data_IF_969220211209
#
_entry.id   IF_969220211209
#
_cell.length_a   1.000
_cell.length_b   1.000
_cell.length_c   1.000
_cell.angle_alpha   90.00
_cell.angle_beta   90.00
_cell.angle_gamma   90.00
#
_symmetry.space_group_name_H-M   'P 1'
#
loop_
_entity.id
_entity.type
_entity.pdbx_description
1 polymer ?
#
# COMPACT_ATOMS: atom_id res chain seq x y z
N UNK A 1 4.06 0.39 91.84
CA UNK A 1 5.38 1.24 91.78
C UNK A 1 6.18 0.97 90.85
N UNK A 2 5.44 1.08 89.29
CA UNK A 2 5.95 -0.38 88.00
C UNK A 2 6.25 1.20 86.94
N UNK A 3 6.50 2.25 86.78
CA UNK A 3 6.66 3.10 86.00
C UNK A 3 8.53 3.75 85.24
N UNK A 4 9.11 3.03 86.43
CA UNK A 4 10.70 3.68 86.31
C UNK A 4 11.43 2.66 84.80
N UNK A 5 11.15 1.77 84.71
CA UNK A 5 11.81 0.48 83.80
C UNK A 5 11.66 0.83 82.36
N UNK A 6 10.68 1.06 82.00
CA UNK A 6 10.01 1.12 80.51
C UNK A 6 10.73 2.06 79.73
N UNK A 7 11.23 3.21 80.48
CA UNK A 7 11.95 4.44 79.63
C UNK A 7 13.10 4.22 79.74
N UNK A 8 13.49 3.65 80.07
CA UNK A 8 15.27 3.27 80.21
C UNK A 8 15.79 2.45 79.37
N UNK A 9 15.07 1.25 78.87
CA UNK A 9 15.44 0.53 77.83
C UNK A 9 15.35 1.11 76.58
N UNK A 10 14.27 2.17 76.30
CA UNK A 10 14.48 2.68 74.84
C UNK A 10 15.16 3.76 74.51
N UNK A 11 15.79 4.46 75.47
CA UNK A 11 17.07 5.11 75.35
C UNK A 11 18.31 4.90 75.15
N UNK A 12 18.78 3.44 75.90
CA UNK A 12 19.31 3.01 75.53
C UNK A 12 19.86 2.39 74.21
N UNK A 13 18.43 1.30 73.38
CA UNK A 13 18.48 1.33 72.50
C UNK A 13 18.73 2.63 70.89
N UNK A 14 18.37 3.36 71.42
CA UNK A 14 18.84 4.33 70.13
C UNK A 14 19.76 4.78 70.20
N UNK A 15 20.59 5.21 71.48
CA UNK A 15 21.83 5.78 71.99
C UNK A 15 23.04 4.59 71.34
N UNK A 16 22.96 3.43 71.41
CA UNK A 16 23.66 2.43 70.56
C UNK A 16 23.68 2.47 68.90
N UNK A 17 22.31 2.73 68.41
CA UNK A 17 22.01 2.88 67.23
C UNK A 17 22.55 4.03 66.44
N UNK A 18 22.74 4.78 67.07
CA UNK A 18 23.63 6.28 66.59
C UNK A 18 25.29 6.41 66.81
N UNK A 19 25.54 5.21 68.24
CA UNK A 19 26.88 4.70 67.98
C UNK A 19 27.64 4.40 66.85
N UNK A 20 26.84 3.34 66.58
CA UNK A 20 27.14 2.55 65.23
C UNK A 20 26.80 3.01 63.81
N UNK A 21 26.38 4.16 63.52
CA UNK A 21 26.26 4.80 62.34
C UNK A 21 27.55 6.08 62.29
N UNK A 22 27.60 6.74 63.32
CA UNK A 22 28.69 7.56 63.42
C UNK A 22 29.76 6.97 63.03
N UNK A 23 29.91 5.45 63.62
CA UNK A 23 31.58 4.61 63.20
C UNK A 23 31.40 4.10 62.27
N UNK A 24 30.51 4.10 60.68
CA UNK A 24 29.83 3.10 59.73
C UNK A 24 30.24 4.56 58.47
N UNK A 25 29.71 5.88 59.39
CA UNK A 25 29.93 6.98 58.13
C UNK A 25 29.98 7.88 58.51
N UNK A 26 31.33 8.50 59.01
CA UNK A 26 31.84 9.75 59.93
C UNK A 26 31.89 10.85 58.79
N UNK A 27 31.24 10.62 57.59
CA UNK A 27 31.46 11.68 56.83
C UNK A 27 30.47 12.89 57.12
N UNK A 28 28.81 12.35 57.56
CA UNK A 28 28.01 12.87 57.76
C UNK A 28 27.22 12.73 59.41
N UNK A 29 28.49 11.79 60.37
CA UNK A 29 28.13 11.83 61.79
C UNK A 29 27.68 12.68 62.26
N UNK A 30 28.51 14.60 62.67
CA UNK A 30 27.51 15.34 62.74
C UNK A 30 25.98 16.00 62.12
N UNK A 31 25.32 15.76 61.11
CA UNK A 31 24.29 15.91 60.89
C UNK A 31 23.18 14.56 61.16
N UNK A 32 23.56 13.26 62.08
CA UNK A 32 22.38 13.00 62.49
C UNK A 32 21.03 13.67 63.49
N UNK A 33 21.49 14.21 64.32
CA UNK A 33 20.54 14.64 65.06
C UNK A 33 19.32 15.40 64.40
N UNK A 34 19.31 15.57 62.82
CA UNK A 34 18.57 16.01 61.97
C UNK A 34 18.03 15.04 61.16
N UNK A 35 17.96 13.63 61.28
CA UNK A 35 17.49 12.20 60.84
C UNK A 35 15.85 12.45 61.53
N UNK A 36 15.40 12.71 62.13
CA UNK A 36 14.42 12.68 62.97
C UNK A 36 13.33 13.29 62.31
N UNK A 37 14.05 14.67 62.90
CA UNK A 37 13.54 16.10 61.71
C UNK A 37 12.81 15.66 60.17
N UNK A 38 13.95 15.31 59.42
CA UNK A 38 13.89 15.07 58.37
C UNK A 38 12.49 14.05 58.10
N UNK A 39 12.71 12.58 58.85
CA UNK A 39 11.80 11.93 59.17
C UNK A 39 9.80 12.38 59.75
N UNK A 40 10.17 13.01 60.45
CA UNK A 40 8.83 13.75 61.04
C UNK A 40 8.24 14.82 60.21
N UNK A 41 9.51 15.53 59.03
CA UNK A 41 9.21 16.29 57.75
C UNK A 41 8.00 15.83 57.15
N UNK A 42 9.04 14.43 56.66
CA UNK A 42 8.60 13.71 55.70
C UNK A 42 6.99 13.13 55.99
N UNK A 43 6.80 12.60 57.16
CA UNK A 43 5.40 12.27 57.78
C UNK A 43 4.77 13.14 57.90
N UNK A 44 4.91 14.40 57.62
CA UNK A 44 3.86 15.34 57.74
C UNK A 44 3.50 15.84 56.45
N UNK A 45 3.98 15.32 55.50
CA UNK A 45 4.19 15.91 53.95
C UNK A 45 2.29 15.04 53.34
N UNK A 46 1.67 15.64 53.16
CA UNK A 46 0.47 15.60 52.80
C UNK A 46 0.56 15.22 50.65
N UNK A 47 0.11 14.64 50.37
CA UNK A 47 0.06 14.53 49.20
C UNK A 47 -0.92 15.29 48.23
N UNK A 48 -2.34 15.63 49.31
CA UNK A 48 -3.17 16.46 48.85
C UNK A 48 -2.86 17.87 48.57
N UNK A 49 -1.91 18.41 49.24
CA UNK A 49 -1.38 20.01 49.37
C UNK A 49 -0.66 20.08 48.04
N UNK A 50 -0.26 19.00 47.44
CA UNK A 50 0.46 18.94 46.05
C UNK A 50 -0.63 19.47 45.03
N UNK A 51 -1.90 18.63 44.78
CA UNK A 51 -2.42 18.73 43.60
C UNK A 51 -3.47 19.85 43.47
N UNK A 52 -3.92 20.52 44.43
CA UNK A 52 -4.91 22.14 44.67
C UNK A 52 -4.64 23.27 44.66
N UNK A 53 -3.28 23.62 43.52
CA UNK A 53 -2.72 25.33 43.68
C UNK A 53 -2.70 25.78 42.44
N UNK A 54 -4.66 24.99 41.59
CA UNK A 54 -4.82 26.07 40.91
C UNK A 54 -5.35 27.38 40.66
N UNK A 55 -5.56 27.85 42.28
CA UNK A 55 -5.69 29.37 42.56
C UNK A 55 -4.51 29.93 42.69
N UNK A 56 -4.35 31.07 41.69
CA UNK A 56 -3.13 32.12 42.44
C UNK A 56 -3.87 32.46 43.64
N UNK A 57 -2.75 33.30 44.15
CA UNK A 57 -2.60 33.50 45.51
C UNK A 57 -3.72 34.98 45.80
N UNK A 58 -4.28 35.47 46.60
CA UNK A 58 -3.85 36.67 47.31
C UNK A 58 -4.79 36.85 48.73
N UNK A 59 -4.29 36.55 50.10
CA UNK A 59 -4.82 37.04 50.84
C UNK A 59 -3.48 37.16 51.87
N UNK A 60 -2.57 38.32 51.81
CA UNK A 60 -1.89 39.24 52.73
C UNK A 60 -2.58 38.91 54.41
N UNK A 61 -2.77 38.38 55.36
CA UNK A 61 -3.19 37.90 56.74
C UNK A 61 -1.80 38.34 57.63
N UNK A 62 -1.36 39.30 57.95
CA UNK A 62 -0.58 39.70 59.24
C UNK A 62 -1.30 39.28 60.27
N UNK A 63 -1.11 38.11 61.20
CA UNK A 63 -1.29 38.98 63.12
C UNK A 63 -0.20 37.87 63.69
N UNK A 64 0.51 38.60 64.20
CA UNK A 64 1.19 38.42 65.21
C UNK A 64 1.20 37.24 66.69
N UNK A 65 1.67 36.18 67.07
CA UNK A 65 1.66 35.81 68.15
C UNK A 65 2.79 35.13 68.47
N UNK A 66 3.74 35.47 69.45
CA UNK A 66 5.20 34.57 69.66
C UNK A 66 4.81 33.50 70.27
N UNK A 67 6.27 32.42 69.97
CA UNK A 67 6.82 31.53 71.17
C UNK A 67 6.42 29.92 70.07
N UNK A 68 7.40 29.58 69.35
CA UNK A 68 8.08 28.11 69.62
C UNK A 68 8.83 28.12 68.58
N UNK A 69 10.38 28.47 69.44
CA UNK A 69 11.58 27.91 68.62
C UNK A 69 11.67 26.57 69.07
N UNK A 70 11.20 26.05 67.26
CA UNK A 70 12.28 24.94 66.58
C UNK A 70 11.09 24.35 65.65
N UNK A 71 10.28 24.75 65.31
CA UNK A 71 9.39 24.30 63.63
C UNK A 71 9.82 25.19 62.38
N UNK A 72 10.82 25.96 62.66
CA UNK A 72 11.22 26.40 61.07
C UNK A 72 11.99 25.93 60.43
N UNK A 73 12.61 24.82 60.78
CA UNK A 73 13.06 23.84 59.63
C UNK A 73 12.62 23.07 58.96
N UNK A 74 11.99 22.52 59.72
CA UNK A 74 10.64 21.14 59.18
C UNK A 74 9.88 21.80 58.17
N UNK A 75 9.75 23.28 58.68
CA UNK A 75 8.54 23.38 57.44
C UNK A 75 9.28 24.16 56.04
N UNK A 76 10.56 24.61 56.60
CA UNK A 76 11.61 24.69 54.78
C UNK A 76 11.75 23.92 54.11
N UNK A 77 12.35 22.64 54.34
CA UNK A 77 12.44 21.19 53.48
C UNK A 77 11.13 20.41 53.04
N UNK A 78 9.68 20.56 54.26
CA UNK A 78 8.65 20.67 53.08
C UNK A 78 7.90 21.00 52.05
N UNK A 79 8.57 22.40 52.27
CA UNK A 79 7.77 23.29 51.15
C UNK A 79 9.07 23.42 50.17
N UNK A 80 10.44 22.77 50.50
CA UNK A 80 11.50 22.53 49.27
C UNK A 80 10.86 21.29 48.07
N UNK A 81 10.50 20.51 48.91
CA UNK A 81 10.12 19.21 48.47
C UNK A 81 8.65 19.43 47.65
N UNK A 82 7.75 20.15 48.24
CA UNK A 82 6.69 19.89 47.49
C UNK A 82 6.78 21.39 46.24
N UNK A 83 7.85 22.31 46.61
CA UNK A 83 7.78 22.65 45.42
C UNK A 83 8.86 22.63 44.26
N UNK A 84 9.24 21.72 44.59
CA UNK A 84 10.28 20.53 43.79
C UNK A 84 9.27 19.43 43.18
N UNK A 85 8.51 18.93 43.88
CA UNK A 85 7.10 18.06 43.38
C UNK A 85 6.32 18.99 42.57
N UNK A 86 6.19 20.26 42.47
CA UNK A 86 5.35 21.00 41.82
C UNK A 86 5.78 21.58 40.57
N UNK A 87 7.23 21.84 40.69
CA UNK A 87 7.27 22.49 39.16
C UNK A 87 8.06 20.49 38.46
N UNK A 88 8.20 19.70 39.19
CA UNK A 88 8.21 18.74 37.96
C UNK A 88 7.16 18.04 37.46
N UNK A 89 5.95 18.23 38.51
CA UNK A 89 4.26 18.15 37.67
C UNK A 89 3.85 19.30 36.86
N UNK A 90 4.41 20.19 36.39
CA UNK A 90 3.81 21.83 35.70
C UNK A 90 5.53 21.17 34.35
N UNK A 91 6.32 20.60 34.80
CA UNK A 91 7.24 20.60 33.85
C UNK A 91 6.54 18.99 33.26
N UNK A 92 6.27 17.96 33.32
CA UNK A 92 5.62 16.96 32.75
C UNK A 92 4.65 17.74 32.07
N UNK A 93 3.55 18.08 32.51
CA UNK A 93 2.19 18.66 32.46
C UNK A 93 2.34 19.25 31.12
N UNK A 94 3.06 20.34 30.99
CA UNK A 94 4.01 20.94 29.81
C UNK A 94 4.69 20.26 28.75
N UNK A 95 5.32 19.66 29.09
CA UNK A 95 6.06 18.53 27.84
C UNK A 95 5.19 17.98 27.84
N UNK A 96 4.24 16.98 28.12
CA UNK A 96 3.06 16.38 27.50
C UNK A 96 2.32 17.01 26.52
N UNK A 97 1.80 18.50 27.49
CA UNK A 97 0.84 18.88 25.94
C UNK A 97 1.36 19.77 24.74
N UNK A 98 2.74 19.92 24.90
CA UNK A 98 3.20 20.23 23.85
C UNK A 98 3.61 19.19 22.79
N UNK A 99 3.85 17.77 23.74
CA UNK A 99 4.08 16.96 22.36
C UNK A 99 2.92 15.98 21.97
N UNK A 100 1.81 16.50 22.50
CA UNK A 100 0.12 16.29 22.00
C UNK A 100 0.31 17.27 20.83
N UNK A 101 0.67 18.40 21.13
CA UNK A 101 0.43 19.46 19.94
C UNK A 101 1.35 18.71 18.76
N UNK A 102 2.37 18.31 19.21
CA UNK A 102 3.30 18.05 17.90
C UNK A 102 2.74 16.91 17.22
N UNK A 103 2.65 15.96 17.91
CA UNK A 103 1.81 14.69 17.17
C UNK A 103 0.24 15.39 16.82
N UNK A 104 -0.44 16.27 17.37
CA UNK A 104 -1.43 16.48 16.29
C UNK A 104 -0.84 17.28 14.62
N UNK A 105 0.09 17.90 14.98
CA UNK A 105 0.29 18.86 13.91
C UNK A 105 1.14 18.01 12.86
N UNK A 106 1.73 17.01 13.38
CA UNK A 106 2.76 15.99 12.40
C UNK A 106 1.53 15.05 11.80
N UNK A 107 0.10 14.50 12.33
CA UNK A 107 -0.64 13.88 11.76
C UNK A 107 -1.27 14.83 11.00
N UNK A 108 -1.54 16.39 11.23
CA UNK A 108 -2.55 17.17 10.23
C UNK A 108 -1.51 16.98 9.07
N UNK A 109 -0.19 17.56 9.03
CA UNK A 109 0.77 17.49 8.00
C UNK A 109 1.31 16.19 6.90
N UNK A 110 0.49 14.85 7.63
CA UNK A 110 0.47 13.66 7.04
C UNK A 110 -0.76 13.87 6.22
N UNK A 111 -2.30 13.97 7.08
CA UNK A 111 -3.17 14.23 6.50
C UNK A 111 -3.75 15.35 4.98
N UNK A 112 -2.68 15.90 5.03
CA UNK A 112 -2.82 17.58 3.83
C UNK A 112 -1.74 16.43 2.93
N UNK A 113 -0.25 15.77 3.02
CA UNK A 113 0.26 15.17 2.03
C UNK A 113 -1.01 14.27 1.09
N UNK A 114 -1.32 12.98 2.24
CA UNK A 114 -2.00 12.64 1.82
C UNK A 114 -3.59 12.65 0.61
N UNK A 115 -4.21 13.75 1.20
CA UNK A 115 -4.97 14.54 0.33
C UNK A 115 -4.60 15.14 -1.38
N UNK A 116 -3.52 15.69 -1.32
CA UNK A 116 -2.66 16.01 -2.46
C UNK A 116 -2.25 14.82 -3.23
N UNK A 117 -1.91 13.94 -2.60
CA UNK A 117 -1.84 12.41 -3.32
C UNK A 117 -2.57 12.05 -4.47
N UNK A 118 -4.06 12.08 -3.52
CA UNK A 118 -5.11 10.99 -3.83
C UNK A 118 -5.48 12.31 -4.88
N UNK A 119 -5.53 13.35 -5.00
CA UNK A 119 -5.69 14.12 -6.29
C UNK A 119 -4.68 14.24 -7.25
N UNK A 120 -3.74 14.08 -7.54
CA UNK A 120 -2.60 13.43 -8.36
C UNK A 120 -3.38 11.99 -8.73
N UNK A 121 -3.23 11.28 -8.07
CA UNK A 121 -3.83 9.76 -8.73
C UNK A 121 -4.83 10.01 -9.38
N UNK A 122 -5.89 11.18 -9.15
CA UNK A 122 -7.14 10.93 -9.90
C UNK A 122 -6.96 11.79 -10.83
N UNK A 123 -6.59 12.45 -11.25
CA UNK A 123 -6.36 13.34 -12.39
C UNK A 123 -4.73 12.49 -13.28
N UNK A 124 -4.15 12.04 -12.81
CA UNK A 124 -3.66 10.71 -13.57
C UNK A 124 -4.31 9.62 -14.69
N UNK A 125 -5.22 8.72 -13.62
CA UNK A 125 -6.00 8.25 -13.95
C UNK A 125 -7.14 8.43 -14.88
N UNK A 126 -7.49 10.00 -14.60
CA UNK A 126 -8.34 10.37 -15.79
C UNK A 126 -7.83 11.13 -17.00
N UNK A 127 -6.64 11.19 -17.04
CA UNK A 127 -5.81 11.51 -18.51
C UNK A 127 -5.26 10.21 -18.87
N UNK A 128 -5.06 9.54 -18.34
CA UNK A 128 -5.27 8.01 -19.17
C UNK A 128 -6.45 7.20 -19.43
N UNK A 129 -7.18 7.47 -18.61
CA UNK A 129 -8.99 6.59 -19.38
C UNK A 129 -9.10 6.32 -20.73
N UNK A 130 -8.94 7.90 -21.34
CA UNK A 130 -9.14 7.35 -23.13
C UNK A 130 -8.11 6.77 -23.31
N UNK A 131 -7.12 7.05 -23.52
CA UNK A 131 -5.76 5.96 -23.52
C UNK A 131 -5.88 4.40 -23.70
N UNK A 132 -6.47 4.23 -22.40
CA UNK A 132 -6.84 3.34 -21.61
C UNK A 132 -8.15 2.13 -22.61
N UNK A 133 -8.86 3.00 -22.76
CA UNK A 133 -9.97 2.41 -23.62
C UNK A 133 -9.88 2.61 -25.00
N UNK A 134 -8.65 3.20 -25.95
CA UNK A 134 -8.82 3.09 -27.12
C UNK A 134 -7.68 1.98 -27.52
N UNK A 135 -6.71 1.88 -26.31
CA UNK A 135 -5.97 0.19 -25.68
C UNK A 135 -6.84 -0.87 -26.56
N UNK A 136 -7.85 -0.67 -25.54
CA UNK A 136 -8.74 -1.84 -24.77
C UNK A 136 -9.58 -2.07 -26.47
N UNK A 137 -10.32 -0.68 -27.13
CA UNK A 137 -10.51 -1.28 -28.48
C UNK A 137 -10.11 -1.78 -29.73
N UNK A 138 -8.58 -1.54 -29.43
CA UNK A 138 -7.17 -1.72 -30.51
C UNK A 138 -7.29 -3.18 -30.17
N UNK A 139 -7.07 -3.79 -28.67
CA UNK A 139 -6.70 -5.35 -28.63
C UNK A 139 -7.99 -6.04 -28.94
N UNK A 140 -9.18 -5.49 -28.64
CA UNK A 140 -10.01 -6.29 -29.59
C UNK A 140 -10.44 -6.20 -30.77
N UNK A 141 -10.47 -5.54 -31.25
CA UNK A 141 -10.19 -5.10 -32.72
C UNK A 141 -9.65 -6.33 -33.24
N UNK A 142 -8.14 -6.28 -32.39
CA UNK A 142 -7.01 -7.30 -32.88
C UNK A 142 -7.44 -9.00 -33.29
N UNK A 143 -7.69 -9.32 -31.82
CA UNK A 143 -7.88 -10.83 -31.44
C UNK A 143 -9.29 -11.15 -32.44
N UNK A 144 -10.58 -10.09 -32.54
CA UNK A 144 -11.64 -10.58 -33.84
C UNK A 144 -11.10 -10.81 -34.81
N UNK A 145 -9.91 -9.67 -35.65
CA UNK A 145 -9.15 -10.12 -36.67
C UNK A 145 -8.67 -11.32 -36.99
N UNK A 146 -7.91 -11.43 -35.90
CA UNK A 146 -7.12 -13.32 -35.52
C UNK A 146 -7.75 -14.23 -36.12
N UNK A 147 -9.49 -13.87 -35.37
CA UNK A 147 -10.74 -15.34 -35.24
C UNK A 147 -11.01 -14.56 -36.37
N UNK A 148 -11.27 -14.20 -37.08
CA UNK A 148 -11.65 -13.81 -38.85
C UNK A 148 -10.33 -14.67 -39.72
N UNK A 149 -9.34 -14.13 -39.38
CA UNK A 149 -7.88 -14.97 -40.17
C UNK A 149 -8.14 -16.17 -39.85
N UNK A 150 -7.80 -17.06 -38.63
CA UNK A 150 -8.34 -18.35 -38.14
C UNK A 150 -8.93 -18.89 -38.86
N UNK A 151 -10.91 -18.63 -39.40
CA UNK A 151 -11.59 -18.97 -39.99
C UNK A 151 -11.22 -18.83 -41.29
N UNK A 152 -11.06 -18.08 -42.20
CA UNK A 152 -10.51 -18.02 -43.21
C UNK A 152 -9.38 -18.95 -44.08
N UNK A 153 -8.44 -19.25 -43.42
CA UNK A 153 -7.52 -20.00 -43.05
C UNK A 153 -7.88 -21.77 -42.91
N UNK A 154 -9.21 -22.12 -42.22
CA UNK A 154 -9.36 -22.94 -41.77
C UNK A 154 -10.28 -23.28 -43.18
N UNK A 155 -10.89 -22.51 -43.66
CA UNK A 155 -11.87 -22.91 -44.97
C UNK A 155 -11.03 -23.06 -46.09
N UNK A 156 -9.50 -22.09 -46.44
CA UNK A 156 -8.76 -22.66 -47.38
C UNK A 156 -8.32 -24.23 -47.05
N UNK A 157 -7.85 -24.40 -46.21
CA UNK A 157 -7.37 -25.79 -46.05
C UNK A 157 -8.25 -26.87 -45.74
N UNK A 158 -9.51 -26.72 -45.58
CA UNK A 158 -10.78 -27.45 -45.87
C UNK A 158 -10.52 -28.02 -47.43
N UNK A 159 -10.60 -26.81 -48.02
CA UNK A 159 -11.07 -26.74 -49.96
C UNK A 159 -9.94 -27.47 -50.54
N UNK A 160 -8.76 -26.92 -49.78
CA UNK A 160 -7.33 -27.51 -50.48
C UNK A 160 -7.66 -29.33 -50.09
N UNK A 161 -7.47 -29.72 -48.83
CA UNK A 161 -7.98 -30.84 -48.73
C UNK A 161 -9.52 -31.72 -50.05
N UNK A 162 -10.48 -31.38 -50.15
CA UNK A 162 -11.65 -32.07 -50.87
C UNK A 162 -10.83 -31.92 -52.28
N UNK A 163 -10.08 -30.51 -52.59
CA UNK A 163 -9.53 -30.80 -54.10
C UNK A 163 -8.52 -32.04 -54.33
N UNK A 164 -7.79 -32.19 -53.29
CA UNK A 164 -6.87 -33.49 -53.37
C UNK A 164 -7.23 -34.94 -53.42
N UNK A 165 -8.64 -34.90 -52.90
CA UNK A 165 -9.19 -36.41 -52.41
C UNK A 165 -10.04 -36.52 -54.26
N UNK A 166 -10.11 -35.55 -54.85
CA UNK A 166 -10.88 -35.87 -56.25
C UNK A 166 -9.93 -35.93 -57.37
N UNK A 167 -8.40 -36.07 -57.30
CA UNK A 167 -7.50 -36.64 -57.94
C UNK A 167 -6.90 -37.88 -57.56
N UNK A 168 -7.33 -39.03 -58.60
CA UNK A 168 -7.43 -40.42 -58.53
C UNK A 168 -5.63 -40.04 -59.29
N UNK A 169 -4.27 -39.98 -58.13
CA UNK A 169 -3.28 -40.22 -58.71
C UNK A 169 -2.59 -40.31 -57.65
N UNK A 170 -2.26 -41.60 -57.48
CA UNK A 170 -0.98 -42.09 -56.91
C UNK A 170 -0.71 -42.10 -55.54
N UNK A 171 -0.13 -42.75 -54.74
CA UNK A 171 0.62 -43.25 -53.37
C UNK A 171 1.72 -41.72 -53.38
N UNK A 172 1.74 -40.82 -52.38
CA UNK A 172 2.84 -40.38 -52.03
C UNK A 172 2.72 -39.96 -50.18
N UNK A 173 2.78 -40.92 -49.33
CA UNK A 173 2.50 -41.11 -48.48
C UNK A 173 4.37 -39.24 -48.01
N UNK A 174 3.23 -38.23 -47.96
CA UNK A 174 4.16 -37.09 -47.07
C UNK A 174 4.54 -37.61 -46.01
N UNK A 175 5.08 -38.57 -45.42
CA UNK A 175 5.64 -38.92 -44.22
C UNK A 175 6.28 -37.65 -43.92
N UNK A 176 5.05 -36.91 -43.03
CA UNK A 176 5.00 -36.50 -41.83
C UNK A 176 5.71 -36.69 -40.44
N UNK A 177 6.83 -37.76 -40.44
CA UNK A 177 7.66 -37.89 -39.41
C UNK A 177 7.81 -36.58 -38.79
N UNK A 178 7.26 -36.22 -37.69
CA UNK A 178 7.84 -35.12 -36.48
C UNK A 178 7.01 -36.02 -35.39
N UNK A 179 6.84 -37.30 -35.25
CA UNK A 179 7.32 -37.96 -33.87
C UNK A 179 8.00 -37.15 -33.00
N UNK A 180 8.14 -35.67 -32.90
CA UNK A 180 9.19 -34.91 -31.59
C UNK A 180 7.79 -34.55 -30.93
N UNK A 181 7.11 -35.42 -29.86
CA UNK A 181 6.26 -34.99 -29.15
C UNK A 181 6.97 -34.28 -27.78
N UNK A 182 7.62 -33.06 -28.33
CA UNK A 182 8.09 -32.17 -28.11
C UNK A 182 7.00 -31.66 -26.89
N UNK A 183 7.74 -31.88 -25.54
CA UNK A 183 6.98 -31.23 -24.19
C UNK A 183 6.62 -29.24 -24.55
N UNK A 184 4.94 -29.56 -25.42
CA UNK A 184 5.29 -28.03 -25.47
C UNK A 184 4.98 -27.48 -24.04
N UNK A 185 5.75 -26.65 -23.83
CA UNK A 185 5.88 -25.79 -22.50
C UNK A 185 4.86 -25.08 -22.53
N UNK A 186 4.43 -24.78 -21.08
CA UNK A 186 3.06 -23.65 -20.93
C UNK A 186 2.64 -22.86 -21.99
N UNK A 187 1.96 -22.66 -23.13
CA UNK A 187 2.40 -21.55 -23.97
C UNK A 187 1.31 -20.46 -23.41
N UNK A 188 0.85 -20.55 -22.51
CA UNK A 188 -0.05 -19.39 -21.79
C UNK A 188 -0.07 -18.36 -22.40
N UNK A 189 1.44 -17.67 -22.20
CA UNK A 189 1.80 -16.72 -22.67
C UNK A 189 1.49 -16.16 -23.90
N UNK A 190 1.89 -17.13 -25.02
CA UNK A 190 2.22 -17.14 -26.64
C UNK A 190 0.33 -16.62 -27.44
N UNK A 191 -0.30 -17.09 -26.70
CA UNK A 191 -1.66 -16.37 -26.81
C UNK A 191 -2.27 -14.90 -26.14
N UNK A 192 -1.23 -14.07 -25.65
CA UNK A 192 -1.40 -12.93 -25.14
C UNK A 192 -1.74 -12.01 -26.83
N UNK A 193 -2.38 -10.93 -26.79
CA UNK A 193 -2.07 -10.37 -27.83
C UNK A 193 -1.37 -9.35 -27.34
N UNK A 194 -0.55 -9.07 -26.82
CA UNK A 194 1.32 -8.38 -26.89
C UNK A 194 1.61 -9.20 -27.88
N UNK A 195 1.93 -10.83 -27.40
CA UNK A 195 2.82 -11.49 -28.01
C UNK A 195 2.23 -11.15 -29.55
N UNK A 196 0.66 -11.74 -29.94
CA UNK A 196 0.69 -11.69 -31.17
C UNK A 196 0.73 -10.25 -32.12
N UNK A 197 0.71 -9.39 -31.27
CA UNK A 197 1.12 -7.81 -31.78
C UNK A 197 2.59 -7.95 -32.23
N UNK A 198 3.45 -8.67 -31.18
CA UNK A 198 4.91 -8.34 -31.54
C UNK A 198 5.00 -9.01 -32.84
N UNK A 199 4.81 -10.31 -33.28
CA UNK A 199 4.41 -11.69 -34.11
C UNK A 199 4.37 -10.66 -35.12
N UNK A 200 3.37 -9.83 -35.16
CA UNK A 200 2.79 -9.00 -36.83
C UNK A 200 3.74 -8.20 -36.99
N UNK A 201 4.34 -7.50 -35.92
CA UNK A 201 5.23 -5.96 -36.52
C UNK A 201 6.34 -6.51 -36.82
N UNK A 202 7.09 -8.18 -36.30
CA UNK A 202 8.44 -8.97 -36.87
C UNK A 202 8.14 -9.41 -38.01
N UNK A 203 6.71 -9.80 -38.45
CA UNK A 203 6.64 -10.58 -39.58
C UNK A 203 6.73 -9.49 -40.62
N UNK A 204 7.57 -9.90 -41.77
CA UNK A 204 7.30 -9.25 -42.96
C UNK A 204 6.55 -9.43 -44.20
N UNK A 205 5.45 -10.31 -44.15
CA UNK A 205 4.12 -10.91 -44.41
C UNK A 205 3.51 -12.02 -43.82
N UNK A 206 2.29 -11.91 -44.24
CA UNK A 206 1.18 -12.48 -43.30
C UNK A 206 1.33 -14.07 -44.07
N UNK A 207 2.30 -14.55 -44.61
CA UNK A 207 2.49 -15.82 -44.77
C UNK A 207 3.52 -16.08 -44.04
N UNK A 208 4.74 -14.70 -43.90
CA UNK A 208 5.88 -15.09 -42.82
C UNK A 208 5.23 -15.52 -41.34
N UNK A 209 3.98 -14.32 -41.14
CA UNK A 209 2.95 -14.55 -39.99
C UNK A 209 2.54 -16.03 -39.73
N UNK A 210 1.78 -16.24 -40.44
CA UNK A 210 1.51 -17.34 -40.70
C UNK A 210 2.29 -18.60 -40.15
N UNK A 211 3.43 -18.62 -40.95
CA UNK A 211 4.33 -19.98 -40.29
C UNK A 211 4.57 -19.95 -39.16
N UNK A 212 5.26 -18.60 -39.12
CA UNK A 212 6.15 -18.41 -37.33
C UNK A 212 5.02 -19.13 -36.41
N UNK A 213 3.01 -18.52 -36.65
CA UNK A 213 2.73 -18.79 -35.60
C UNK A 213 1.90 -20.13 -36.09
N UNK A 214 2.64 -21.27 -36.33
CA UNK A 214 1.36 -22.71 -36.92
C UNK A 214 1.77 -23.23 -35.99
N UNK A 215 2.40 -23.16 -35.40
CA UNK A 215 2.31 -24.13 -34.25
C UNK A 215 1.68 -24.12 -32.94
N UNK A 216 1.18 -22.28 -32.70
CA UNK A 216 0.18 -21.77 -31.84
C UNK A 216 -1.10 -21.19 -32.43
N UNK A 217 -1.10 -20.17 -32.99
CA UNK A 217 -2.16 -19.33 -33.02
C UNK A 217 -3.48 -20.12 -34.48
N UNK A 218 -2.38 -21.03 -35.69
CA UNK A 218 -2.43 -21.85 -36.65
C UNK A 218 -2.41 -23.05 -36.57
N UNK A 219 -2.39 -23.52 -35.54
CA UNK A 219 -2.18 -25.29 -35.12
C UNK A 219 -3.60 -25.77 -36.12
N UNK A 220 -2.75 -26.94 -36.74
CA UNK A 220 -4.14 -27.79 -37.46
C UNK A 220 -4.80 -28.49 -37.07
N UNK A 221 -4.24 -28.48 -35.49
CA UNK A 221 -4.87 -29.61 -34.52
C UNK A 221 -5.76 -28.71 -34.26
N UNK A 222 -6.01 -27.71 -33.78
CA UNK A 222 -6.76 -26.33 -33.12
C UNK A 222 -8.27 -26.20 -34.25
N UNK A 223 -8.05 -26.07 -35.15
CA UNK A 223 -9.02 -25.76 -36.35
C UNK A 223 -10.26 -26.63 -36.41
N UNK A 224 -10.40 -28.00 -35.68
CA UNK A 224 -11.32 -28.58 -35.14
C UNK A 224 -12.34 -27.45 -34.48
N UNK A 225 -11.66 -26.69 -33.29
CA UNK A 225 -12.81 -25.68 -32.75
C UNK A 225 -13.92 -25.01 -34.12
N UNK A 226 -13.76 -24.73 -35.21
CA UNK A 226 -15.00 -23.75 -35.75
C UNK A 226 -15.68 -25.14 -36.59
N UNK A 227 -14.84 -25.94 -36.70
CA UNK A 227 -15.84 -27.20 -37.91
C UNK A 227 -14.84 -28.45 -37.73
N UNK A 228 -16.22 -29.47 -37.41
CA UNK A 228 -15.72 -30.83 -37.74
C UNK A 228 -15.79 -31.00 -38.60
N UNK A 229 -14.37 -31.33 -39.91
CA UNK A 229 -14.50 -31.18 -40.88
C UNK A 229 -14.94 -33.03 -41.22
N UNK A 230 -14.71 -34.03 -40.16
CA UNK A 230 -15.21 -35.58 -40.49
C UNK A 230 -16.80 -35.49 -40.80
N UNK A 231 -17.00 -34.71 -39.78
CA UNK A 231 -18.55 -34.54 -40.30
C UNK A 231 -19.32 -33.63 -40.96
N UNK A 232 -18.30 -32.38 -41.35
CA UNK A 232 -19.31 -31.67 -42.59
C UNK A 232 -18.98 -32.62 -43.87
N UNK A 233 -17.77 -33.63 -43.92
CA UNK A 233 -17.32 -34.20 -45.34
C UNK A 233 -18.68 -35.06 -45.48
N UNK A 234 -18.88 -35.85 -44.06
CA UNK A 234 -19.84 -36.98 -44.19
C UNK A 234 -21.28 -36.40 -45.04
N UNK A 235 -21.98 -35.41 -44.15
CA UNK A 235 -22.82 -35.32 -44.42
C UNK A 235 -23.56 -34.54 -45.62
N UNK A 236 -22.01 -34.00 -46.86
CA UNK A 236 -22.69 -33.48 -48.05
C UNK A 236 -22.33 -34.46 -48.95
N UNK A 237 -22.03 -35.84 -48.31
CA UNK A 237 -21.26 -36.52 -49.58
C UNK A 237 -20.56 -36.45 -50.52
N UNK A 238 -19.61 -35.93 -50.29
CA UNK A 238 -18.51 -35.26 -51.60
C UNK A 238 -18.91 -34.51 -52.45
N UNK A 239 -19.98 -33.61 -52.13
CA UNK A 239 -20.57 -32.83 -53.29
C UNK A 239 -19.77 -31.50 -52.73
N UNK A 240 -18.62 -31.00 -53.35
CA UNK A 240 -17.53 -29.70 -52.83
C UNK A 240 -18.33 -28.72 -52.93
N UNK A 241 -19.49 -28.57 -53.76
CA UNK A 241 -20.02 -27.20 -53.86
C UNK A 241 -21.08 -27.07 -52.62
N UNK A 242 -21.95 -28.11 -52.19
CA UNK A 242 -22.88 -27.35 -51.67
C UNK A 242 -22.31 -27.73 -50.05
N UNK A 243 -20.67 -28.27 -49.49
CA UNK A 243 -20.29 -27.90 -48.80
C UNK A 243 -19.62 -26.71 -48.60
N UNK A 244 -18.87 -26.17 -49.81
CA UNK A 244 -18.69 -24.98 -49.76
C UNK A 244 -19.44 -23.54 -49.68
N UNK A 245 -20.78 -23.71 -49.84
CA UNK A 245 -22.18 -22.97 -50.02
C UNK A 245 -22.27 -23.06 -48.14
N UNK A 246 -22.20 -24.04 -47.51
CA UNK A 246 -22.92 -24.15 -46.48
C UNK A 246 -21.68 -23.70 -45.31
N UNK A 247 -19.88 -23.91 -45.62
CA UNK A 247 -19.14 -23.39 -45.10
C UNK A 247 -18.93 -21.19 -45.30
N UNK A 248 -19.21 -20.91 -46.71
CA UNK A 248 -19.55 -19.58 -46.68
C UNK A 248 -20.70 -19.07 -46.01
N UNK A 249 -21.82 -19.86 -46.15
CA UNK A 249 -22.80 -19.36 -44.97
C UNK A 249 -22.76 -19.44 -43.85
N UNK A 250 -21.80 -20.63 -42.82
CA UNK A 250 -21.56 -20.44 -41.64
C UNK A 250 -20.24 -19.31 -40.96
N UNK A 251 -19.37 -18.97 -42.13
CA UNK A 251 -18.23 -18.14 -41.82
C UNK A 251 -19.70 -16.53 -41.36
N UNK A 252 -20.54 -16.53 -42.72
CA UNK A 252 -21.33 -15.27 -43.03
C UNK A 252 -22.12 -15.43 -41.47
N UNK A 253 -22.70 -16.01 -41.52
CA UNK A 253 -23.65 -16.22 -40.02
C UNK A 253 -22.52 -15.50 -38.93
N UNK A 254 -21.25 -16.22 -38.30
CA UNK A 254 -20.68 -15.71 -37.61
C UNK A 254 -20.15 -14.66 -37.39
N UNK A 255 -20.12 -14.07 -38.66
CA UNK A 255 -19.51 -12.89 -38.46
C UNK A 255 -20.46 -11.26 -39.69
N UNK A 256 -21.42 -11.81 -40.03
CA UNK A 256 -22.05 -10.68 -40.38
C UNK A 256 -23.47 -10.34 -39.74
N UNK A 257 -23.22 -10.02 -38.16
CA UNK A 257 -23.88 -8.97 -37.31
C UNK A 257 -22.64 -7.80 -37.03
N UNK A 258 -21.80 -7.54 -38.16
CA UNK A 258 -21.40 -6.37 -38.49
C UNK A 258 -20.77 -5.93 -40.10
N UNK A 259 -21.65 -5.47 -40.72
CA UNK A 259 -21.93 -4.70 -41.97
C UNK A 259 -21.71 -3.58 -41.89
N UNK A 260 -21.49 -3.43 -40.50
CA UNK A 260 -20.53 -2.08 -40.00
C UNK A 260 -19.42 -2.88 -40.24
N UNK A 261 -18.61 -3.15 -41.26
CA UNK A 261 -17.46 -1.69 -41.81
C UNK A 261 -18.06 -0.92 -41.06
N UNK A 262 -17.90 -0.21 -40.14
CA UNK A 262 -17.67 0.97 -39.52
C UNK A 262 -16.31 1.41 -40.50
N UNK A 263 -16.65 2.35 -41.48
CA UNK A 263 -15.12 2.92 -41.66
C UNK A 263 -14.40 3.12 -40.47
N UNK A 264 -13.92 1.88 -39.46
CA UNK A 264 -12.41 2.52 -38.86
C UNK A 264 -11.53 2.65 -39.04
N UNK A 265 -11.48 3.45 -40.39
CA UNK A 265 -10.65 4.64 -40.51
C UNK A 265 -11.18 6.28 -39.77
N UNK A 266 -12.38 5.92 -39.32
CA UNK A 266 -12.69 6.89 -38.75
C UNK A 266 -12.40 6.69 -36.76
N UNK A 267 -11.71 5.63 -36.54
CA UNK A 267 -10.19 6.11 -35.64
C UNK A 267 -9.90 7.29 -35.89
N UNK A 268 -10.27 8.22 -35.92
CA UNK A 268 -9.14 9.43 -36.42
C UNK A 268 -8.20 9.46 -35.11
N UNK A 269 -7.16 8.67 -35.86
CA UNK A 269 -5.97 7.94 -34.62
C UNK A 269 -5.50 9.37 -33.73
N UNK A 270 -5.81 9.65 -32.68
CA UNK A 270 -5.87 9.97 -31.63
C UNK A 270 -4.59 10.15 -31.13
N UNK A 271 -3.94 10.98 -31.94
CA UNK A 271 -2.54 11.25 -31.58
C UNK A 271 -2.20 12.11 -30.34
N UNK A 272 -2.04 10.95 -28.98
CA UNK A 272 -1.66 11.30 -27.43
C UNK A 272 -0.67 11.54 -27.91
N UNK A 273 -0.18 12.82 -27.19
CA UNK A 273 1.16 13.42 -26.74
C UNK A 273 0.90 13.94 -25.51
N UNK A 274 1.78 14.19 -24.44
CA UNK A 274 2.00 14.17 -23.24
C UNK A 274 2.60 15.49 -23.80
N UNK A 275 2.13 16.97 -23.22
CA UNK A 275 2.66 18.12 -23.85
C UNK A 275 2.18 18.87 -21.98
N UNK A 276 3.41 19.10 -21.61
CA UNK A 276 3.49 19.68 -19.59
C UNK A 276 4.52 20.67 -20.13
N UNK A 277 4.06 21.80 -19.57
CA UNK A 277 4.61 23.29 -19.14
C UNK A 277 5.06 22.34 -17.79
N UNK A 278 6.27 23.29 -17.83
CA UNK A 278 7.51 22.70 -16.45
C UNK A 278 6.43 23.62 -15.48
N UNK A 279 6.26 22.31 -14.20
CA UNK A 279 5.11 23.14 -13.35
C UNK A 279 6.31 24.19 -12.62
N UNK A 280 5.57 25.20 -12.05
CA UNK A 280 6.15 26.23 -11.19
C UNK A 280 6.14 25.91 -9.99
N UNK A 281 6.95 25.35 -9.72
CA UNK A 281 7.59 24.57 -8.57
C UNK A 281 8.14 25.66 -7.13
N UNK A 282 8.18 26.62 -7.42
CA UNK A 282 7.70 28.02 -6.63
C UNK A 282 7.22 28.25 -5.97
N UNK A 283 5.84 28.78 -7.18
CA UNK A 283 4.16 28.82 -6.27
C UNK A 283 3.77 27.49 -5.99
N UNK A 284 4.39 26.06 -6.43
CA UNK A 284 3.74 25.07 -5.15
C UNK A 284 4.51 24.84 -4.20
N UNK A 285 5.43 25.09 -3.73
CA UNK A 285 6.56 25.54 -2.86
C UNK A 285 5.93 26.42 -1.66
N UNK A 286 5.46 27.51 -2.49
CA UNK A 286 4.98 28.53 -1.59
C UNK A 286 3.38 28.33 -1.10
N UNK A 287 2.55 26.97 -1.57
CA UNK A 287 1.58 26.87 -1.28
C UNK A 287 1.82 25.69 0.07
N UNK A 288 3.26 24.49 -0.29
CA UNK A 288 3.31 23.66 1.04
C UNK A 288 4.13 24.80 2.44
N UNK A 289 4.48 25.91 2.07
CA UNK A 289 5.22 26.52 3.33
C UNK A 289 4.41 27.04 4.06
N UNK A 290 3.25 28.02 3.12
CA UNK A 290 2.41 28.99 3.95
C UNK A 290 1.35 27.61 5.21
N UNK A 291 1.62 26.04 4.99
CA UNK A 291 0.93 25.51 4.64
C UNK A 291 1.75 24.93 6.31
N UNK A 292 2.64 24.82 6.56
CA UNK A 292 3.41 24.40 7.81
C UNK A 292 4.34 25.46 7.98
N UNK A 293 4.33 26.35 9.45
CA UNK A 293 4.84 27.21 10.10
C UNK A 293 5.34 26.41 11.59
N UNK A 294 6.24 26.70 12.05
CA UNK A 294 6.44 27.14 12.87
C UNK A 294 6.19 28.40 13.90
N UNK A 295 5.16 28.35 14.51
CA UNK A 295 5.14 29.59 15.37
C UNK A 295 5.93 29.61 16.50
N UNK A 296 6.49 30.76 16.34
CA UNK A 296 7.38 30.95 17.86
C UNK A 296 6.88 32.04 18.68
#
# INVERSE_FOLDING_TARGET
>A
MTIKWFKSSKITRIHLLSITHNKDHPDHADQWEHIDDIKHSLSTLKLDDIIDTTTITNNNHNSGSNNSSNTNNSNNLNSQINNKLKSLWESLRSSTSRYQRLSTTEYSIKQYFEQLHQYLIREEHKLQRDIINDKQTITNQIDNNINHLKYLLNIINIFNKLNRNNDNSSNDSINSSCDDQSIIPDTTTLYSTTTIMESITTSSSLQSFINHNNQTLFNEHNYNNYFDIDTLLKQHSSDSSSLLLDIIHKYNNQFNESTTITDNNNLTLSSYKLSIKQPDFNQLNSIIEQSIKRED
#
